data_IF_123161546608
#
_entry.id   IF_123161546608
#
_cell.length_a   1.000
_cell.length_b   1.000
_cell.length_c   1.000
_cell.angle_alpha   90.00
_cell.angle_beta   90.00
_cell.angle_gamma   90.00
#
_symmetry.space_group_name_H-M   'P 1'
#
loop_
_entity.id
_entity.type
_entity.pdbx_description
1 polymer ?
#
# COMPACT_ATOMS: atom_id res chain seq x y z
N UNK A 1 -8.44 11.42 28.05
CA UNK A 1 -8.34 9.59 27.84
C UNK A 1 -7.17 9.41 29.23
N UNK A 2 -6.05 10.10 29.04
CA UNK A 2 -4.76 10.03 29.39
C UNK A 2 -4.92 10.09 30.99
N UNK A 3 -5.80 11.06 31.04
CA UNK A 3 -6.19 11.30 32.75
C UNK A 3 -6.86 10.44 33.53
N UNK A 4 -7.97 9.72 32.38
CA UNK A 4 -8.94 8.71 32.89
C UNK A 4 -7.90 7.25 33.13
N UNK A 5 -7.16 6.97 32.24
CA UNK A 5 -6.32 5.54 32.30
C UNK A 5 -5.38 5.88 33.36
N UNK A 6 -4.41 7.00 33.71
CA UNK A 6 -3.97 6.93 35.36
C UNK A 6 -4.96 7.20 36.37
N UNK A 7 -6.21 7.74 36.33
CA UNK A 7 -7.30 7.47 37.10
C UNK A 7 -7.45 5.99 37.30
N UNK A 8 -7.62 5.29 36.31
CA UNK A 8 -7.96 3.52 36.31
C UNK A 8 -6.69 2.74 36.40
N UNK A 9 -5.57 3.08 36.51
CA UNK A 9 -4.56 2.69 37.22
C UNK A 9 -4.12 2.77 38.47
N UNK A 10 -4.40 4.15 39.38
CA UNK A 10 -4.35 4.39 40.65
C UNK A 10 -5.52 3.73 41.06
N UNK A 11 -6.75 3.25 40.41
CA UNK A 11 -7.96 2.59 41.10
C UNK A 11 -7.73 0.89 41.46
N UNK A 12 -7.02 0.63 39.90
CA UNK A 12 -6.70 -0.78 40.09
C UNK A 12 -5.93 -1.17 41.57
N UNK A 13 -4.63 -0.41 41.44
CA UNK A 13 -3.63 -0.64 42.62
C UNK A 13 -3.97 -0.67 43.65
N UNK A 14 -5.27 0.36 44.11
CA UNK A 14 -5.76 1.03 45.33
C UNK A 14 -6.84 -0.23 45.81
N UNK A 15 -7.76 -0.53 44.98
CA UNK A 15 -8.60 -1.71 45.00
C UNK A 15 -8.20 -3.16 44.60
N UNK A 16 -6.95 -3.41 44.35
CA UNK A 16 -6.15 -4.67 43.95
C UNK A 16 -6.59 -5.53 44.77
N UNK A 17 -6.74 -5.31 46.02
CA UNK A 17 -7.26 -6.49 46.87
C UNK A 17 -8.81 -7.17 47.02
N UNK A 18 -9.51 -6.31 45.93
CA UNK A 18 -10.78 -6.57 46.23
C UNK A 18 -11.20 -7.23 44.83
N UNK A 19 -10.47 -7.25 43.76
CA UNK A 19 -10.54 -8.20 42.33
C UNK A 19 -8.86 -8.04 41.96
N UNK A 20 -8.40 -8.81 42.38
CA UNK A 20 -6.92 -9.30 42.18
C UNK A 20 -6.25 -9.34 40.73
N UNK A 21 -7.53 -10.82 40.25
CA UNK A 21 -7.56 -10.87 38.59
C UNK A 21 -7.70 -9.81 37.84
N UNK A 22 -8.60 -9.50 37.85
CA UNK A 22 -9.07 -8.56 37.24
C UNK A 22 -7.93 -6.99 37.19
N UNK A 23 -7.54 -7.00 37.95
CA UNK A 23 -7.00 -5.69 38.44
C UNK A 23 -5.27 -6.21 37.74
N UNK A 24 -4.99 -7.09 38.07
CA UNK A 24 -3.61 -7.54 37.54
C UNK A 24 -4.04 -7.54 35.88
N UNK A 25 -4.58 -8.23 35.46
CA UNK A 25 -4.65 -8.45 34.32
C UNK A 25 -4.91 -6.89 33.63
N UNK A 26 -5.80 -5.44 34.20
CA UNK A 26 -5.37 -4.28 33.53
C UNK A 26 -3.94 -4.04 33.56
N UNK A 27 -3.51 -3.85 34.89
CA UNK A 27 -1.79 -3.49 34.59
C UNK A 27 -0.69 -4.14 34.24
N UNK A 28 -1.30 -5.75 33.87
CA UNK A 28 -0.30 -6.05 32.84
C UNK A 28 -0.51 -5.96 31.49
N UNK A 29 -1.49 -4.87 31.21
CA UNK A 29 -2.36 -5.09 29.63
C UNK A 29 -1.69 -3.47 29.44
N UNK A 30 -1.30 -2.36 30.82
CA UNK A 30 -1.13 -1.16 30.68
C UNK A 30 1.27 -1.67 30.65
N UNK A 31 1.26 -2.45 31.65
CA UNK A 31 2.99 -2.98 31.53
C UNK A 31 3.15 -3.12 29.88
N UNK A 32 2.50 -4.11 29.26
CA UNK A 32 2.84 -3.64 27.65
C UNK A 32 2.96 -2.91 26.81
N UNK A 33 2.10 -1.89 27.11
CA UNK A 33 1.91 -0.61 26.59
C UNK A 33 3.39 -0.07 26.68
N UNK A 34 3.39 -0.07 28.01
CA UNK A 34 4.62 0.89 28.85
C UNK A 34 6.24 0.54 28.34
N UNK A 35 6.10 -1.04 28.42
CA UNK A 35 7.38 -1.51 28.24
C UNK A 35 7.58 -1.14 26.53
N UNK A 36 6.59 -1.04 25.54
CA UNK A 36 6.96 -0.45 24.33
C UNK A 36 7.16 1.13 24.07
N UNK A 37 7.03 1.81 24.70
CA UNK A 37 6.92 3.08 25.16
C UNK A 37 8.23 3.90 25.32
N UNK A 38 9.37 2.56 26.45
CA UNK A 38 9.71 2.91 26.98
C UNK A 38 11.35 2.74 25.83
N UNK A 39 10.75 1.29 25.63
CA UNK A 39 11.69 0.83 24.67
C UNK A 39 11.71 1.94 23.34
N UNK A 40 11.05 2.46 22.78
CA UNK A 40 10.63 3.38 21.66
C UNK A 40 11.20 4.28 21.88
N UNK A 41 11.51 4.90 23.24
CA UNK A 41 12.33 6.39 23.86
C UNK A 41 13.66 6.02 23.46
N UNK A 42 13.96 4.47 24.14
CA UNK A 42 15.52 4.39 24.19
C UNK A 42 16.16 4.83 22.62
N UNK A 43 15.07 3.48 21.72
CA UNK A 43 15.46 3.39 20.17
C UNK A 43 16.18 5.26 20.06
N UNK A 44 14.98 5.88 20.01
CA UNK A 44 14.74 7.01 19.11
C UNK A 44 16.31 7.86 19.90
N UNK A 45 16.77 8.04 21.20
CA UNK A 45 17.73 8.30 21.93
C UNK A 45 18.97 7.75 20.76
N UNK A 46 19.05 6.58 21.08
CA UNK A 46 20.33 5.65 20.32
C UNK A 46 19.84 6.27 18.79
N UNK A 47 19.27 6.30 18.28
CA UNK A 47 19.35 7.00 17.07
C UNK A 47 19.84 8.22 16.98
N UNK A 48 20.08 9.63 17.89
CA UNK A 48 20.02 10.62 18.22
C UNK A 48 21.71 10.64 18.06
N UNK A 49 22.47 9.93 19.29
CA UNK A 49 23.48 9.77 19.96
C UNK A 49 24.48 9.02 18.77
N UNK A 50 24.14 8.19 17.86
CA UNK A 50 24.39 7.66 16.28
C UNK A 50 24.68 8.79 15.26
N UNK A 51 24.87 9.89 15.45
CA UNK A 51 24.44 11.02 14.53
C UNK A 51 22.91 11.36 13.50
N UNK A 52 22.13 10.01 14.28
CA UNK A 52 20.94 10.68 13.63
C UNK A 52 20.43 11.67 12.64
N UNK A 53 20.29 12.49 13.09
CA UNK A 53 19.68 13.86 11.86
C UNK A 53 20.77 14.26 11.35
N UNK A 54 22.07 15.03 11.83
CA UNK A 54 22.99 15.41 11.11
C UNK A 54 23.88 14.74 10.43
N UNK A 55 23.94 13.11 10.63
CA UNK A 55 23.96 11.99 9.52
C UNK A 55 23.49 12.21 8.37
N UNK A 56 21.85 12.26 8.44
CA UNK A 56 21.15 12.54 7.18
C UNK A 56 21.06 13.98 6.41
N UNK A 57 21.35 14.98 7.13
CA UNK A 57 21.20 16.31 6.74
C UNK A 57 22.70 16.39 6.35
N UNK A 58 23.96 15.26 6.47
CA UNK A 58 25.06 15.46 5.46
C UNK A 58 24.39 14.68 4.35
N UNK A 59 24.46 13.57 4.14
CA UNK A 59 23.78 12.52 3.12
C UNK A 59 22.89 13.38 2.36
N UNK A 60 21.83 14.54 2.68
CA UNK A 60 20.87 15.30 1.67
C UNK A 60 21.83 15.95 0.95
N UNK A 61 23.23 16.82 1.79
CA UNK A 61 24.26 17.66 1.32
C UNK A 61 24.90 17.38 0.35
N UNK A 62 25.27 15.89 0.30
CA UNK A 62 26.03 14.72 -0.77
C UNK A 62 25.34 14.32 -1.54
N UNK A 63 24.20 14.30 -1.58
CA UNK A 63 23.25 13.65 -2.49
C UNK A 63 22.42 14.22 -3.18
N UNK A 64 22.28 15.32 -2.86
CA UNK A 64 21.23 16.45 -3.26
C UNK A 64 19.97 16.08 -3.05
N UNK A 65 19.18 16.93 -3.17
CA UNK A 65 17.34 16.83 -3.35
C UNK A 65 17.20 15.31 -4.06
N UNK A 66 17.21 15.30 -5.24
CA UNK A 66 17.09 14.37 -6.01
C UNK A 66 17.24 12.61 -6.26
N UNK A 67 18.42 12.40 -5.49
CA UNK A 67 19.06 11.38 -6.11
C UNK A 67 19.57 10.32 -4.51
N UNK A 68 19.66 9.03 -5.20
CA UNK A 68 20.07 8.80 -3.70
C UNK A 68 19.35 8.43 -2.43
N UNK A 69 17.94 7.84 -2.73
CA UNK A 69 17.23 8.05 -1.18
C UNK A 69 17.18 7.13 -0.74
N UNK A 70 18.05 5.78 -1.14
CA UNK A 70 18.05 5.02 0.29
C UNK A 70 19.22 5.20 1.19
N UNK A 71 20.07 5.86 0.72
CA UNK A 71 21.07 6.70 1.50
C UNK A 71 20.80 7.12 2.54
N UNK A 72 19.82 7.86 2.15
CA UNK A 72 19.26 9.05 3.03
C UNK A 72 18.33 8.30 4.58
N UNK A 73 17.36 7.44 4.22
CA UNK A 73 16.67 6.32 5.12
C UNK A 73 17.70 5.87 5.90
N UNK A 74 17.50 5.99 7.30
CA UNK A 74 17.87 4.82 8.23
C UNK A 74 16.22 3.36 8.06
N UNK A 75 17.93 2.65 7.92
CA UNK A 75 16.73 0.94 8.60
C UNK A 75 16.04 1.02 9.65
N UNK A 76 16.38 2.14 10.81
CA UNK A 76 15.35 2.25 11.75
C UNK A 76 16.31 1.43 13.14
N UNK A 77 15.84 1.63 14.29
CA UNK A 77 16.31 1.24 15.64
C UNK A 77 14.99 0.35 16.16
N UNK A 78 14.21 0.54 15.21
CA UNK A 78 13.10 -0.31 15.32
C UNK A 78 12.76 -1.78 15.90
N UNK A 79 13.38 -2.46 14.91
CA UNK A 79 13.91 -3.70 15.57
C UNK A 79 14.50 -4.00 16.96
N UNK A 80 15.01 -3.44 17.85
CA UNK A 80 15.50 -3.01 18.69
C UNK A 80 14.46 -3.10 20.24
N UNK A 81 13.30 -2.51 19.61
CA UNK A 81 11.99 -2.01 20.49
C UNK A 81 11.54 -3.97 20.76
N UNK A 82 11.67 -4.63 20.03
CA UNK A 82 11.23 -5.95 19.74
C UNK A 82 12.17 -7.15 20.03
N UNK A 83 13.63 -6.66 19.61
CA UNK A 83 14.48 -7.73 20.02
C UNK A 83 15.35 -7.75 21.73
N UNK A 84 16.05 -8.33 22.00
CA UNK A 84 16.83 -8.53 23.02
C UNK A 84 16.27 -8.92 24.38
N UNK A 85 16.53 -7.45 25.41
CA UNK A 85 15.99 -7.64 26.76
C UNK A 85 14.40 -7.08 26.27
N UNK A 86 14.28 -6.30 25.95
CA UNK A 86 12.91 -6.04 25.36
C UNK A 86 11.75 -7.03 25.23
N UNK A 87 12.14 -7.50 23.65
CA UNK A 87 11.27 -8.40 23.66
C UNK A 87 11.25 -9.37 25.15
N UNK A 88 12.14 -10.22 25.50
CA UNK A 88 11.89 -11.32 26.64
C UNK A 88 10.95 -10.30 28.03
N UNK A 89 10.89 -9.43 28.42
CA UNK A 89 10.28 -8.76 28.76
C UNK A 89 8.36 -9.14 28.63
N UNK A 90 8.79 -8.47 27.20
CA UNK A 90 7.75 -7.95 26.38
C UNK A 90 6.75 -9.63 26.55
N UNK A 91 7.88 -10.69 25.65
CA UNK A 91 6.97 -12.22 26.21
C UNK A 91 6.03 -12.50 27.61
N UNK A 92 7.14 -12.37 28.57
CA UNK A 92 6.76 -12.60 30.25
C UNK A 92 5.71 -11.98 30.35
N UNK A 93 5.59 -10.83 29.72
CA UNK A 93 4.01 -9.79 30.04
C UNK A 93 2.98 -10.62 29.44
N UNK A 94 3.07 -11.06 28.23
CA UNK A 94 1.84 -11.69 27.23
C UNK A 94 2.01 -12.97 28.03
N UNK A 95 2.87 -14.20 28.56
CA UNK A 95 2.42 -15.08 29.13
C UNK A 95 1.81 -14.96 30.46
N UNK A 96 1.89 -13.79 30.88
CA UNK A 96 1.37 -13.54 32.44
C UNK A 96 -0.17 -13.20 31.88
N UNK A 97 -0.21 -12.69 31.22
CA UNK A 97 -1.63 -12.06 30.46
C UNK A 97 -2.25 -13.28 29.79
N UNK A 98 -1.60 -14.09 29.81
CA UNK A 98 -2.03 -15.38 28.96
C UNK A 98 -2.95 -16.45 30.20
N UNK A 99 -2.25 -16.12 31.09
CA UNK A 99 -2.64 -17.24 32.71
C UNK A 99 -3.53 -16.72 32.96
N UNK A 100 -3.68 -15.12 33.31
CA UNK A 100 -4.83 -14.47 33.69
C UNK A 100 -6.24 -14.93 32.98
N UNK A 101 -6.33 -14.55 31.63
CA UNK A 101 -7.02 -14.58 30.53
C UNK A 101 -7.51 -16.27 30.64
N UNK A 102 -6.78 -17.26 31.02
CA UNK A 102 -7.29 -18.80 31.46
C UNK A 102 -8.00 -18.62 32.62
N UNK A 103 -7.14 -18.32 34.05
CA UNK A 103 -7.88 -17.86 34.69
C UNK A 103 -9.89 -17.18 35.18
N UNK A 104 -9.57 -16.04 34.31
CA UNK A 104 -11.05 -15.63 34.50
C UNK A 104 -12.28 -16.75 33.09
N UNK A 105 -11.74 -17.27 32.20
CA UNK A 105 -11.91 -18.45 31.46
C UNK A 105 -12.66 -19.24 32.51
N UNK A 106 -11.66 -19.57 32.92
CA UNK A 106 -11.86 -21.05 33.71
C UNK A 106 -13.06 -20.46 35.40
N UNK A 107 -12.89 -19.48 35.59
CA UNK A 107 -13.75 -18.91 36.84
C UNK A 107 -14.99 -18.44 36.41
N UNK A 108 -15.50 -18.38 34.82
CA UNK A 108 -16.75 -18.00 34.38
C UNK A 108 -17.02 -18.74 33.41
N UNK A 109 -17.17 -19.91 33.77
CA UNK A 109 -17.04 -20.99 32.47
C UNK A 109 -18.06 -22.41 33.57
N UNK A 110 -19.26 -23.05 32.68
CA UNK A 110 -19.41 -23.86 33.61
C UNK A 110 -18.91 -25.39 33.13
N UNK A 111 -18.79 -26.24 33.42
CA UNK A 111 -18.23 -27.27 33.30
C UNK A 111 -17.53 -27.94 31.83
N UNK A 112 -18.78 -28.01 30.79
CA UNK A 112 -18.70 -28.94 29.53
C UNK A 112 -17.96 -27.75 29.34
N UNK A 113 -17.80 -26.29 28.79
CA UNK A 113 -17.09 -25.47 28.08
C UNK A 113 -15.48 -25.45 28.37
N UNK A 114 -15.45 -25.75 29.73
CA UNK A 114 -14.16 -26.04 30.67
C UNK A 114 -12.98 -27.22 30.04
N UNK A 115 -13.75 -28.82 29.63
CA UNK A 115 -13.37 -29.16 28.83
C UNK A 115 -12.84 -29.02 28.17
N UNK A 116 -13.88 -28.61 27.08
CA UNK A 116 -13.46 -28.18 25.92
C UNK A 116 -12.85 -27.30 25.66
N UNK A 117 -12.16 -26.12 26.52
CA UNK A 117 -11.13 -25.25 26.59
C UNK A 117 -9.38 -26.35 26.26
N UNK A 118 -10.01 -27.09 27.67
CA UNK A 118 -8.45 -28.27 28.13
C UNK A 118 -8.41 -28.80 27.12
N UNK A 119 -9.07 -29.45 25.77
CA UNK A 119 -8.97 -30.12 25.08
C UNK A 119 -8.64 -29.49 23.52
N UNK A 120 -9.27 -28.37 23.58
CA UNK A 120 -8.53 -27.24 22.59
C UNK A 120 -7.25 -26.92 22.85
N UNK A 121 -7.12 -26.41 24.43
CA UNK A 121 -5.47 -26.13 24.83
C UNK A 121 -4.69 -26.89 24.45
N UNK A 122 -4.87 -28.41 24.69
CA UNK A 122 -3.82 -29.51 24.45
C UNK A 122 -3.37 -29.94 23.00
N UNK A 123 -5.13 -29.86 22.84
CA UNK A 123 -4.63 -30.27 20.82
C UNK A 123 -4.14 -28.74 20.39
N UNK A 124 -4.03 -27.56 20.24
CA UNK A 124 -2.76 -26.31 19.83
C UNK A 124 -1.90 -26.72 20.74
N UNK A 125 -1.94 -27.09 21.52
CA UNK A 125 0.08 -27.22 22.23
C UNK A 125 0.36 -28.33 21.25
N UNK A 126 -0.03 -29.40 20.67
CA UNK A 126 0.61 -30.39 20.40
C UNK A 126 0.71 -29.95 18.70
N UNK A 127 -0.30 -29.36 18.13
CA UNK A 127 -0.19 -28.75 16.49
C UNK A 127 0.92 -27.49 16.87
N UNK A 128 1.41 -27.01 17.69
CA UNK A 128 2.26 -25.88 17.65
C UNK A 128 3.90 -26.80 17.76
N UNK A 129 3.99 -27.80 18.06
CA UNK A 129 4.98 -28.46 18.75
C UNK A 129 5.47 -29.18 17.50
N UNK A 130 4.55 -29.68 16.38
CA UNK A 130 4.49 -30.13 15.60
C UNK A 130 5.22 -29.53 14.20
N UNK A 131 4.22 -28.21 14.48
CA UNK A 131 4.62 -26.93 13.58
C UNK A 131 5.85 -26.33 13.69
N UNK A 132 6.87 -26.55 14.81
CA UNK A 132 7.81 -26.34 14.85
C UNK A 132 8.87 -26.84 14.51
N UNK A 133 8.51 -28.19 14.70
CA UNK A 133 9.49 -29.31 14.68
C UNK A 133 9.57 -29.42 12.62
N UNK A 134 8.03 -29.63 12.34
CA UNK A 134 8.07 -29.30 10.58
C UNK A 134 8.80 -28.26 10.04
N UNK A 135 9.01 -26.81 10.98
CA UNK A 135 9.82 -25.69 10.34
C UNK A 135 11.20 -25.95 10.13
N UNK A 136 11.80 -26.53 11.27
CA UNK A 136 13.01 -26.55 11.68
C UNK A 136 13.40 -27.78 10.46
N UNK A 137 12.59 -28.38 10.19
CA UNK A 137 13.15 -29.64 9.47
C UNK A 137 13.88 -29.23 7.89
N UNK A 138 12.02 -27.68 7.45
CA UNK A 138 12.35 -27.59 6.56
C UNK A 138 13.44 -26.56 5.98
N UNK A 139 14.11 -26.01 6.92
CA UNK A 139 14.95 -24.44 7.09
C UNK A 139 16.38 -25.82 7.27
N UNK A 140 16.54 -27.14 7.19
CA UNK A 140 17.79 -27.41 7.01
C UNK A 140 17.97 -28.19 5.71
N UNK A 141 17.31 -27.79 4.80
CA UNK A 141 17.52 -28.26 3.23
C UNK A 141 17.13 -29.56 3.22
N UNK A 142 16.48 -30.31 3.99
CA UNK A 142 16.17 -31.67 4.25
C UNK A 142 15.42 -32.19 2.84
N UNK A 143 15.73 -32.88 1.77
CA UNK A 143 15.01 -33.28 0.94
C UNK A 143 14.08 -34.49 1.18
N UNK A 144 13.19 -34.21 2.53
CA UNK A 144 12.13 -35.51 2.63
C UNK A 144 11.66 -35.56 1.51
N UNK A 145 11.86 -36.76 0.73
CA UNK A 145 11.03 -37.48 -0.09
C UNK A 145 9.83 -38.12 0.59
N UNK A 146 8.50 -37.68 0.20
CA UNK A 146 7.10 -37.38 0.70
C UNK A 146 6.76 -38.30 1.88
N UNK A 147 6.34 -38.33 2.89
CA UNK A 147 5.55 -39.05 3.61
C UNK A 147 4.73 -40.01 3.24
N UNK A 148 4.91 -41.40 3.57
CA UNK A 148 4.15 -42.20 2.53
C UNK A 148 2.76 -42.34 3.61
N UNK A 149 1.27 -41.96 2.98
CA UNK A 149 0.45 -42.06 3.93
C UNK A 149 -0.22 -43.38 4.65
N UNK A 150 -0.26 -43.35 5.97
CA UNK A 150 -0.57 -45.14 6.60
C UNK A 150 -1.76 -45.34 5.75
N UNK A 151 -2.22 -44.97 5.16
CA UNK A 151 -3.95 -45.51 4.13
C UNK A 151 -3.22 -45.24 2.64
N UNK A 152 -2.78 -45.57 2.13
CA UNK A 152 -2.63 -45.95 1.01
C UNK A 152 -2.73 -45.34 -0.25
N UNK A 153 -2.42 -44.05 -0.01
CA UNK A 153 -2.43 -42.61 -1.18
C UNK A 153 -1.43 -42.12 -1.35
N UNK A 154 -1.05 -41.31 -2.78
CA UNK A 154 -0.14 -40.70 -3.41
C UNK A 154 0.92 -40.12 -2.17
N UNK A 155 2.14 -40.30 -2.05
CA UNK A 155 3.02 -39.49 -1.77
C UNK A 155 2.68 -37.65 -1.51
N UNK A 156 2.22 -37.08 -0.63
CA UNK A 156 1.81 -35.43 -0.22
C UNK A 156 3.38 -35.46 0.05
N UNK A 157 3.69 -34.34 -1.21
CA UNK A 157 4.80 -33.19 -0.87
C UNK A 157 5.26 -32.66 0.30
N UNK A 158 6.25 -32.59 1.01
CA UNK A 158 6.17 -32.18 2.12
C UNK A 158 5.92 -30.81 2.20
N UNK A 159 5.78 -29.70 1.70
CA UNK A 159 5.49 -28.55 1.24
C UNK A 159 3.82 -28.62 1.64
N UNK A 160 3.27 -29.40 1.01
CA UNK A 160 1.52 -29.63 1.25
C UNK A 160 1.55 -30.07 2.47
N UNK A 161 2.13 -30.70 3.03
CA UNK A 161 1.83 -31.30 4.22
C UNK A 161 2.02 -30.02 5.63
N UNK A 162 3.03 -29.64 5.48
CA UNK A 162 3.21 -28.03 6.17
C UNK A 162 2.58 -27.23 6.08
N UNK A 163 1.81 -26.93 5.08
CA UNK A 163 0.85 -26.13 4.78
C UNK A 163 -0.76 -26.12 5.20
N UNK A 164 -0.94 -27.81 5.46
CA UNK A 164 -2.12 -28.26 5.75
C UNK A 164 -2.26 -28.00 7.15
N UNK A 165 -0.68 -28.52 8.13
CA UNK A 165 -0.56 -28.45 9.53
C UNK A 165 -0.91 -26.59 9.51
N UNK A 166 -0.24 -26.32 9.04
CA UNK A 166 -0.57 -24.75 9.21
C UNK A 166 -1.85 -24.23 9.71
N UNK A 167 -2.29 -24.69 8.32
CA UNK A 167 -4.26 -24.50 8.43
C UNK A 167 -4.77 -25.12 9.48
N UNK A 168 -4.62 -26.18 9.95
CA UNK A 168 -5.53 -26.82 10.84
C UNK A 168 -4.92 -26.36 11.88
N UNK A 169 -3.58 -25.76 12.26
CA UNK A 169 -3.22 -24.87 13.75
C UNK A 169 -4.19 -24.00 13.91
N UNK A 170 -3.96 -23.02 12.66
CA UNK A 170 -4.89 -21.69 12.73
C UNK A 170 -6.50 -22.13 12.80
N UNK A 171 -6.72 -22.92 12.38
CA UNK A 171 -8.37 -23.34 12.46
C UNK A 171 -8.48 -23.50 14.49
N UNK A 172 -7.50 -24.29 15.16
CA UNK A 172 -7.58 -24.64 16.39
C UNK A 172 -7.28 -23.06 17.25
N UNK A 173 -6.63 -22.20 16.64
CA UNK A 173 -6.22 -21.34 17.09
C UNK A 173 -7.45 -20.31 17.13
N UNK A 174 -8.13 -20.35 16.28
CA UNK A 174 -9.09 -19.59 16.16
C UNK A 174 -10.44 -19.91 17.07
N UNK A 175 -10.83 -21.86 17.07
CA UNK A 175 -11.34 -22.16 18.02
C UNK A 175 -11.07 -21.61 19.75
N UNK A 176 -10.11 -21.59 19.73
CA UNK A 176 -9.73 -21.02 21.39
C UNK A 176 -10.61 -19.49 21.23
N UNK A 177 -9.65 -18.91 20.31
CA UNK A 177 -10.35 -17.42 20.47
C UNK A 177 -11.76 -16.79 20.53
N UNK A 178 -12.91 -17.94 19.56
CA UNK A 178 -13.83 -18.10 19.60
C UNK A 178 -14.47 -18.29 21.21
N UNK A 179 -13.85 -19.47 21.69
CA UNK A 179 -14.71 -20.03 23.27
C UNK A 179 -14.52 -18.64 23.79
N UNK A 180 -13.02 -18.37 24.30
CA UNK A 180 -12.77 -16.92 24.75
C UNK A 180 -13.89 -15.84 24.81
N UNK A 181 -14.10 -15.54 23.17
CA UNK A 181 -15.23 -14.50 22.71
C UNK A 181 -15.82 -14.77 23.40
N UNK A 182 -16.84 -15.91 23.36
CA UNK A 182 -18.01 -16.36 24.23
C UNK A 182 -18.71 -15.89 25.67
N UNK A 183 -17.22 -15.64 26.36
CA UNK A 183 -17.40 -15.37 27.73
C UNK A 183 -17.17 -13.47 27.82
N UNK A 184 -18.09 -12.72 28.56
CA UNK A 184 -17.86 -11.11 28.42
C UNK A 184 -16.93 -10.75 29.01
N UNK A 185 -16.68 -11.58 30.54
CA UNK A 185 -15.82 -10.85 31.58
C UNK A 185 -13.78 -11.17 30.35
N UNK A 186 -14.12 -12.25 29.18
CA UNK A 186 -12.75 -12.06 28.65
C UNK A 186 -12.68 -11.22 27.57
N UNK A 187 -13.76 -10.53 27.15
CA UNK A 187 -13.64 -9.58 25.93
C UNK A 187 -13.10 -8.87 25.94
N UNK A 188 -13.05 -8.48 27.59
CA UNK A 188 -12.76 -6.59 27.99
C UNK A 188 -11.07 -6.54 27.52
N UNK A 189 -10.55 -8.17 28.59
CA UNK A 189 -9.31 -8.40 28.31
C UNK A 189 -8.50 -8.50 27.05
N UNK A 190 -9.27 -9.04 26.25
CA UNK A 190 -8.94 -9.60 24.98
C UNK A 190 -8.84 -8.12 24.24
N UNK A 191 -9.67 -7.00 24.40
CA UNK A 191 -9.76 -6.15 23.66
C UNK A 191 -8.77 -4.78 23.99
N UNK A 192 -8.24 -4.76 25.76
CA UNK A 192 -7.07 -4.30 26.26
C UNK A 192 -5.95 -4.75 25.20
N UNK A 193 -5.86 -5.98 25.36
CA UNK A 193 -4.71 -6.75 24.81
C UNK A 193 -4.57 -6.30 23.95
N UNK A 194 -5.19 -6.50 22.92
CA UNK A 194 -5.17 -6.71 21.58
C UNK A 194 -4.48 -5.24 21.38
N UNK A 195 -5.11 -3.92 21.61
CA UNK A 195 -4.85 -2.35 21.87
C UNK A 195 -3.56 -2.45 22.20
N UNK A 196 -2.89 -3.05 23.60
CA UNK A 196 -1.80 -2.76 23.53
C UNK A 196 -0.41 -3.45 23.30
N UNK A 197 -1.22 -4.43 22.30
CA UNK A 197 -0.17 -5.58 21.61
C UNK A 197 0.20 -4.52 20.34
N UNK A 198 -1.02 -4.04 19.66
CA UNK A 198 -1.26 -2.91 18.67
C UNK A 198 -0.32 -1.89 18.75
N UNK A 199 -0.31 -1.35 19.86
CA UNK A 199 0.86 0.08 20.46
C UNK A 199 2.01 -0.88 20.27
N UNK A 200 2.53 -1.75 20.51
CA UNK A 200 3.64 -2.12 20.86
C UNK A 200 4.80 -2.66 19.68
N UNK A 201 3.48 -3.32 19.09
CA UNK A 201 4.11 -3.76 17.60
C UNK A 201 3.96 -3.11 16.40
N UNK A 202 3.32 -2.26 16.78
CA UNK A 202 2.78 -1.78 15.54
C UNK A 202 3.02 -0.18 15.30
N UNK A 203 2.11 0.63 16.14
CA UNK A 203 1.92 2.00 16.62
C UNK A 203 3.58 2.41 17.11
N UNK A 204 4.18 2.01 18.26
CA UNK A 204 5.34 2.75 18.51
C UNK A 204 6.75 2.58 17.34
N UNK A 205 6.52 1.29 17.06
CA UNK A 205 7.81 1.21 15.67
C UNK A 205 7.44 2.34 14.93
N UNK A 206 6.07 2.25 14.55
CA UNK A 206 5.81 3.37 13.69
C UNK A 206 6.62 4.91 13.38
N UNK A 207 5.73 5.20 14.67
CA UNK A 207 6.03 6.30 15.40
C UNK A 207 7.90 7.01 15.50
N UNK A 208 8.45 6.11 15.94
CA UNK A 208 9.97 6.16 15.88
C UNK A 208 10.66 6.06 14.15
N UNK A 209 10.34 5.07 13.28
CA UNK A 209 10.76 4.99 12.18
C UNK A 209 10.12 5.98 11.63
N UNK A 210 9.62 6.90 11.87
CA UNK A 210 9.06 8.19 11.16
C UNK A 210 9.65 9.35 11.83
N UNK A 211 9.97 9.22 13.30
CA UNK A 211 10.86 10.09 13.69
C UNK A 211 12.51 10.14 13.40
N UNK A 212 12.75 8.83 13.14
CA UNK A 212 13.81 8.38 12.61
C UNK A 212 14.25 9.01 11.71
N UNK A 213 13.28 9.16 9.80
CA UNK A 213 13.15 9.78 8.82
C UNK A 213 12.39 10.63 8.85
N UNK A 214 12.44 11.77 9.50
CA UNK A 214 11.40 12.78 9.40
C UNK A 214 12.24 13.74 8.21
N UNK A 215 14.18 13.71 8.25
CA UNK A 215 14.52 14.53 7.40
C UNK A 215 14.11 14.00 5.79
N UNK A 216 14.79 12.91 5.51
CA UNK A 216 14.33 12.19 4.50
C UNK A 216 12.92 12.18 3.93
N UNK A 217 11.74 12.07 4.57
CA UNK A 217 10.37 12.34 4.47
C UNK A 217 10.26 13.06 4.19
N UNK A 218 10.51 14.52 4.51
CA UNK A 218 10.62 15.73 4.71
C UNK A 218 11.18 16.72 2.95
N UNK A 219 12.75 15.56 2.84
CA UNK A 219 13.33 16.16 1.86
C UNK A 219 12.86 15.42 0.66
N UNK A 220 12.37 14.26 0.53
CA UNK A 220 11.13 13.97 -0.44
C UNK A 220 9.94 14.91 -0.85
N UNK A 221 9.17 15.33 -0.02
CA UNK A 221 8.43 15.98 -0.06
C UNK A 221 8.10 17.46 -0.70
N UNK A 222 9.64 17.89 -0.45
CA UNK A 222 10.25 19.19 -1.28
C UNK A 222 10.62 18.99 -2.32
N UNK A 223 11.14 17.69 -2.69
CA UNK A 223 11.27 16.82 -4.18
C UNK A 223 9.89 17.35 -5.18
N UNK A 224 8.77 16.14 -4.89
CA UNK A 224 7.72 16.35 -5.36
C UNK A 224 7.03 17.45 -5.35
N UNK A 225 6.86 18.60 -4.61
CA UNK A 225 6.83 20.04 -4.92
C UNK A 225 7.19 20.63 -5.97
N UNK A 226 8.50 20.48 -5.58
CA UNK A 226 9.99 21.18 -7.21
C UNK A 226 9.41 20.29 -8.37
N UNK A 227 9.30 19.12 -8.40
CA UNK A 227 8.62 18.08 -9.98
C UNK A 227 7.71 18.94 -10.13
N UNK A 228 6.37 19.01 -8.93
CA UNK A 228 4.82 19.69 -9.31
C UNK A 228 4.94 21.13 -9.86
N UNK A 229 5.46 21.53 -9.69
CA UNK A 229 5.89 23.32 -9.93
C UNK A 229 6.67 23.43 -11.54
N UNK A 230 7.33 22.61 -11.57
CA UNK A 230 8.48 22.21 -12.83
C UNK A 230 7.36 21.81 -13.94
N UNK A 231 6.61 20.38 -13.85
CA UNK A 231 5.48 20.15 -14.21
C UNK A 231 4.23 21.07 -14.99
N UNK A 232 3.90 22.35 -13.92
CA UNK A 232 2.95 23.11 -14.26
C UNK A 232 3.47 23.77 -14.88
N UNK A 233 4.71 24.60 -14.94
CA UNK A 233 5.07 25.29 -15.70
C UNK A 233 5.47 25.31 -17.20
N UNK A 234 5.97 23.67 -17.00
CA UNK A 234 6.03 23.24 -18.61
C UNK A 234 4.71 23.12 -19.42
N UNK A 235 3.68 22.78 -18.83
CA UNK A 235 2.39 22.73 -19.23
C UNK A 235 1.78 24.08 -19.65
N UNK A 236 2.15 25.28 -18.67
CA UNK A 236 1.87 26.18 -18.98
C UNK A 236 2.39 27.17 -20.06
N UNK A 237 4.28 26.72 -20.19
CA UNK A 237 4.78 27.21 -20.93
C UNK A 237 4.62 26.53 -22.58
N UNK A 238 4.32 25.69 -22.64
CA UNK A 238 3.64 24.67 -24.05
C UNK A 238 2.70 24.95 -24.60
N UNK A 239 1.23 25.32 -23.06
CA UNK A 239 0.12 25.78 -23.62
C UNK A 239 0.21 27.67 -24.07
N UNK A 240 1.18 28.14 -23.36
CA UNK A 240 1.20 29.87 -23.51
C UNK A 240 2.01 29.77 -25.49
N UNK A 241 2.46 28.68 -26.42
CA UNK A 241 3.22 28.65 -27.43
C UNK A 241 2.45 28.68 -28.39
N UNK A 242 0.94 28.08 -27.68
CA UNK A 242 -0.03 28.01 -29.08
C UNK A 242 -0.65 29.41 -29.07
N UNK A 243 -0.84 30.21 -28.47
CA UNK A 243 -1.45 31.46 -29.09
C UNK A 243 -1.02 32.92 -28.32
N UNK A 244 -0.16 33.63 -28.50
CA UNK A 244 -0.20 34.49 -28.56
C UNK A 244 -0.98 35.98 -29.89
N UNK A 245 -2.30 36.69 -29.02
CA UNK A 245 -2.50 37.65 -29.94
C UNK A 245 -1.81 38.46 -30.34
N UNK A 246 -1.59 39.25 -31.06
CA UNK A 246 -0.37 40.27 -32.07
C UNK A 246 -1.56 41.22 -31.37
N UNK A 247 -0.70 42.73 -31.04
CA UNK A 247 -1.53 43.73 -30.82
C UNK A 247 -1.61 44.71 -31.73
N UNK A 248 -2.27 44.68 -32.60
CA UNK A 248 -2.14 45.55 -33.56
C UNK A 248 -2.16 47.13 -33.38
N UNK A 249 -1.51 47.55 -34.09
CA UNK A 249 -1.21 49.25 -34.12
C UNK A 249 -2.17 49.75 -34.71
N UNK A 250 -2.40 50.97 -33.75
CA UNK A 250 -3.79 52.02 -34.27
C UNK A 250 -3.18 53.10 -35.66
N UNK A 251 -3.57 52.66 -36.76
CA UNK A 251 -3.42 53.58 -37.37
C UNK A 251 -4.86 53.83 -38.09
N UNK A 252 -5.22 55.80 -37.89
CA UNK A 252 -6.28 56.08 -38.82
C UNK A 252 -6.77 56.01 -40.11
N UNK A 253 -8.21 55.90 -40.74
CA UNK A 253 -8.95 57.21 -41.32
C UNK A 253 -10.26 56.26 -42.11
N UNK A 254 -11.28 57.25 -41.71
CA UNK A 254 -12.62 57.59 -42.80
C UNK A 254 -12.89 56.92 -43.98
N UNK A 255 -13.69 56.10 -43.99
CA UNK A 255 -15.05 57.28 -44.10
C UNK A 255 -16.66 56.28 -43.95
N UNK A 256 -17.91 56.86 -43.70
CA UNK A 256 -18.91 57.00 -44.02
C UNK A 256 -19.85 55.60 -44.07
N UNK A 257 -20.95 55.80 -43.15
CA UNK A 257 -22.54 55.74 -43.21
C UNK A 257 -22.86 54.08 -43.32
N UNK A 258 -23.95 53.30 -42.09
CA UNK A 258 -25.39 53.07 -42.04
C UNK A 258 -25.49 51.98 -43.10
N UNK A 259 -25.85 51.31 -42.18
CA UNK A 259 -27.39 50.98 -41.83
C UNK A 259 -27.40 49.59 -41.17
N UNK A 260 -28.06 49.56 -39.89
CA UNK A 260 -28.55 47.92 -39.30
C UNK A 260 -28.79 46.69 -39.24
N UNK A 261 -28.26 46.37 -38.47
CA UNK A 261 -28.71 44.50 -38.40
C UNK A 261 -27.95 43.97 -36.94
N UNK A 262 -29.19 43.61 -36.23
CA UNK A 262 -29.07 42.44 -35.63
C UNK A 262 -27.90 41.55 -35.17
N UNK A 263 -27.90 41.37 -33.69
CA UNK A 263 -27.54 40.43 -32.80
C UNK A 263 -27.50 38.65 -33.35
N UNK A 264 -26.19 38.20 -33.60
CA UNK A 264 -26.19 36.86 -33.65
C UNK A 264 -24.84 36.49 -33.17
N UNK A 265 -23.96 35.85 -32.31
CA UNK A 265 -22.67 35.13 -32.31
C UNK A 265 -22.20 34.72 -33.47
N UNK A 266 -20.93 34.48 -33.31
CA UNK A 266 -19.97 34.19 -34.75
C UNK A 266 -19.86 32.52 -34.32
N UNK A 267 -20.37 31.62 -35.23
CA UNK A 267 -20.21 30.25 -35.96
C UNK A 267 -18.60 30.74 -36.18
N UNK A 268 -17.51 29.69 -35.50
CA UNK A 268 -16.07 29.66 -35.86
C UNK A 268 -16.29 28.94 -37.56
N UNK A 269 -15.38 29.73 -38.46
CA UNK A 269 -14.95 29.54 -39.50
C UNK A 269 -14.55 27.85 -40.11
N UNK A 270 -15.35 27.24 -40.52
CA UNK A 270 -15.40 25.46 -41.40
C UNK A 270 -13.66 25.40 -41.43
N UNK A 271 -12.69 26.31 -41.50
CA UNK A 271 -11.37 26.28 -41.45
C UNK A 271 -11.16 26.20 -40.62
N UNK A 272 -11.28 26.56 -39.31
CA UNK A 272 -10.94 26.82 -37.79
C UNK A 272 -11.07 25.40 -37.42
N UNK A 273 -12.98 24.78 -37.08
CA UNK A 273 -13.31 23.10 -36.77
C UNK A 273 -12.14 22.14 -37.80
N UNK A 274 -11.97 22.42 -39.20
CA UNK A 274 -11.28 21.43 -39.37
C UNK A 274 -9.59 21.48 -38.59
N UNK A 275 -8.82 22.67 -39.13
CA UNK A 275 -7.33 22.37 -37.71
C UNK A 275 -7.77 21.54 -36.75
N UNK A 276 -8.43 21.97 -36.01
CA UNK A 276 -8.98 21.07 -34.76
C UNK A 276 -8.79 19.95 -34.64
N UNK A 277 -9.97 19.25 -35.38
CA UNK A 277 -9.88 17.84 -35.52
C UNK A 277 -8.71 17.34 -36.28
N UNK A 278 -7.76 18.08 -36.54
CA UNK A 278 -6.54 17.07 -37.18
C UNK A 278 -5.18 16.93 -36.01
N UNK A 279 -5.59 17.83 -35.24
CA UNK A 279 -4.70 17.92 -33.90
C UNK A 279 -4.99 16.95 -32.79
N UNK A 280 -6.20 16.55 -32.76
CA UNK A 280 -6.72 15.70 -31.82
C UNK A 280 -6.83 14.43 -32.58
N UNK A 281 -6.47 13.46 -31.18
CA UNK A 281 -7.44 11.71 -31.63
C UNK A 281 -8.84 11.18 -31.79
N UNK A 282 -8.66 10.96 -32.57
CA UNK A 282 -10.81 10.74 -33.11
C UNK A 282 -10.59 9.22 -33.26
N UNK A 283 -11.43 8.64 -31.95
CA UNK A 283 -11.80 7.02 -32.55
C UNK A 283 -13.28 7.46 -33.04
N UNK A 284 -13.66 7.30 -33.53
CA UNK A 284 -15.03 6.61 -34.11
C UNK A 284 -15.56 5.42 -34.28
N UNK A 285 -16.68 5.08 -34.63
CA UNK A 285 -17.14 3.42 -34.27
C UNK A 285 -16.42 2.04 -35.62
N UNK A 286 -16.69 3.02 -36.54
CA UNK A 286 -15.57 2.23 -37.57
C UNK A 286 -14.59 2.54 -38.21
N UNK A 287 -13.84 3.96 -37.53
CA UNK A 287 -12.46 4.11 -37.91
C UNK A 287 -11.81 5.18 -36.53
N UNK A 288 -10.43 5.46 -37.19
CA UNK A 288 -9.33 6.11 -36.27
C UNK A 288 -9.08 7.38 -37.30
N UNK A 289 -8.81 8.23 -36.67
CA UNK A 289 -7.73 9.16 -37.34
C UNK A 289 -6.75 9.89 -36.18
N UNK A 290 -5.57 9.43 -36.47
CA UNK A 290 -4.32 9.43 -35.67
C UNK A 290 -3.54 10.70 -35.87
N UNK A 291 -3.61 11.61 -35.11
CA UNK A 291 -2.72 13.15 -35.76
C UNK A 291 -1.46 12.58 -35.21
N UNK A 292 -0.48 13.51 -36.14
CA UNK A 292 1.12 13.50 -36.13
C UNK A 292 2.10 12.11 -36.07
N UNK A 293 0.91 11.00 -36.46
CA UNK A 293 1.94 9.61 -36.94
C UNK A 293 3.17 9.18 -37.41
N UNK A 294 4.02 8.94 -36.74
CA UNK A 294 5.03 8.80 -37.06
C UNK A 294 6.62 10.15 -37.15
N UNK A 295 5.85 11.34 -36.47
CA UNK A 295 6.55 12.52 -36.18
C UNK A 295 7.11 12.80 -34.64
N UNK A 296 8.00 13.37 -34.86
CA UNK A 296 9.17 13.44 -33.51
C UNK A 296 8.03 13.82 -32.65
N UNK A 297 7.60 13.31 -31.32
CA UNK A 297 6.61 13.38 -30.24
C UNK A 297 5.68 13.32 -30.95
N UNK A 298 5.28 12.73 -31.41
CA UNK A 298 3.90 12.39 -32.35
C UNK A 298 3.22 11.04 -31.43
N UNK A 299 2.36 10.42 -32.38
CA UNK A 299 1.48 9.44 -32.34
C UNK A 299 2.15 8.11 -32.88
N UNK A 300 2.70 6.87 -31.92
CA UNK A 300 2.81 5.92 -32.66
C UNK A 300 1.87 4.48 -32.82
N UNK A 301 1.88 3.89 -33.63
CA UNK A 301 1.00 2.53 -33.66
C UNK A 301 1.46 1.22 -33.36
N UNK A 302 0.76 0.27 -32.65
CA UNK A 302 1.83 -1.16 -32.44
C UNK A 302 0.27 -2.10 -32.68
N UNK A 303 1.07 -3.30 -33.25
CA UNK A 303 0.23 -4.40 -33.06
C UNK A 303 0.31 -5.39 -31.91
N UNK A 304 -0.16 -5.52 -30.75
CA UNK A 304 0.06 -6.12 -29.32
C UNK A 304 -0.53 -7.23 -28.72
N UNK A 305 0.52 -8.15 -28.85
CA UNK A 305 -0.60 -10.09 -28.03
C UNK A 305 -1.39 -9.43 -26.55
N UNK A 306 -2.98 -9.48 -26.76
CA UNK A 306 -3.73 -9.26 -25.35
C UNK A 306 -3.80 -10.42 -25.32
N UNK A 307 -4.42 -10.39 -23.50
CA UNK A 307 -4.40 -11.85 -23.01
C UNK A 307 -6.37 -12.26 -23.57
N UNK A 308 -7.15 -12.13 -24.31
CA UNK A 308 -8.15 -12.31 -24.57
C UNK A 308 -8.02 -12.32 -26.09
N UNK A 309 -7.45 -11.17 -27.30
CA UNK A 309 -7.31 -11.37 -28.39
C UNK A 309 -6.62 -9.72 -28.29
N UNK A 310 -5.82 -10.32 -29.98
CA UNK A 310 -4.69 -9.29 -30.20
C UNK A 310 -5.30 -7.62 -30.86
N UNK A 311 -4.77 -6.63 -30.63
CA UNK A 311 -5.28 -5.62 -30.94
C UNK A 311 -4.24 -4.43 -31.13
N UNK A 312 -5.15 -3.26 -31.44
CA UNK A 312 -3.99 -2.33 -32.29
C UNK A 312 -4.05 -0.76 -31.06
N UNK A 313 -2.65 -0.54 -30.52
CA UNK A 313 -3.02 0.36 -29.65
C UNK A 313 -2.27 1.62 -30.22
N UNK A 314 -2.69 2.77 -29.84
CA UNK A 314 -1.66 3.75 -29.82
C UNK A 314 -0.42 4.51 -28.55
N UNK A 315 1.11 4.92 -28.93
CA UNK A 315 1.50 5.13 -27.68
C UNK A 315 2.16 6.56 -28.10
N UNK A 316 2.02 7.36 -27.30
CA UNK A 316 2.51 8.88 -27.63
C UNK A 316 3.45 8.86 -26.32
N UNK A 317 4.18 8.22 -25.68
CA UNK A 317 5.57 8.00 -24.89
C UNK A 317 5.19 8.60 -23.53
N UNK A 318 4.02 8.62 -23.16
CA UNK A 318 3.08 8.55 -22.02
C UNK A 318 1.70 7.90 -21.51
N UNK A 319 0.65 7.45 -22.59
CA UNK A 319 -0.02 6.70 -22.47
C UNK A 319 -0.21 6.36 -23.41
N UNK A 320 -0.43 4.78 -23.28
CA UNK A 320 -1.22 3.50 -24.17
C UNK A 320 -2.28 3.49 -24.78
N UNK A 321 -3.39 3.69 -25.77
CA UNK A 321 -4.61 3.55 -25.98
C UNK A 321 -4.92 2.53 -27.05
N UNK A 322 -5.80 1.63 -26.52
CA UNK A 322 -6.52 0.42 -27.01
C UNK A 322 -7.10 1.49 -28.25
N UNK A 323 -6.77 0.99 -29.56
CA UNK A 323 -8.11 1.43 -30.86
C UNK A 323 -9.68 -0.18 -31.19
N UNK A 324 -8.82 -0.43 -31.45
CA UNK A 324 -9.71 -1.82 -32.47
C UNK A 324 -8.82 -3.24 -32.08
N UNK A 325 -9.59 -3.93 -31.86
CA UNK A 325 -9.22 -5.27 -32.16
C UNK A 325 -8.42 -5.90 -33.78
N UNK A 326 -7.61 -6.63 -33.92
CA UNK A 326 -6.48 -6.65 -35.18
C UNK A 326 -7.48 -7.47 -35.72
N UNK A 327 -8.36 -8.36 -35.55
CA UNK A 327 -9.55 -9.14 -36.50
C UNK A 327 -10.28 -8.14 -37.09
N UNK A 328 -11.06 -7.22 -36.38
CA UNK A 328 -11.79 -6.31 -37.01
C UNK A 328 -11.64 -5.23 -37.94
N UNK A 329 -10.08 -4.53 -37.93
CA UNK A 329 -9.44 -4.02 -38.65
C UNK A 329 -8.74 -5.07 -40.05
N UNK A 330 -8.23 -6.14 -39.97
CA UNK A 330 -7.76 -7.31 -40.85
C UNK A 330 -8.75 -6.89 -42.06
N UNK A 331 -10.50 -7.47 -40.99
CA UNK A 331 -11.63 -8.00 -41.65
C UNK A 331 -12.50 -7.24 -42.50
N UNK A 332 -11.26 -5.60 -43.02
CA UNK A 332 -11.79 -4.06 -43.34
C UNK A 332 -13.20 -3.86 -42.49
N UNK A 333 -13.66 -4.13 -41.36
CA UNK A 333 -14.55 -3.29 -40.20
C UNK A 333 -14.28 -2.02 -39.44
N UNK A 334 -12.66 -1.79 -39.70
CA UNK A 334 -12.20 -0.80 -38.93
C UNK A 334 -11.01 -0.44 -39.68
N UNK A 335 -11.29 0.73 -40.02
CA UNK A 335 -10.15 1.52 -41.46
C UNK A 335 -9.49 2.74 -40.09
N UNK A 336 -7.91 3.00 -40.03
CA UNK A 336 -7.32 4.08 -39.45
C UNK A 336 -6.62 5.35 -40.82
N UNK A 337 -6.76 5.98 -40.53
CA UNK A 337 -6.16 7.22 -41.26
C UNK A 337 -5.44 7.95 -40.25
N UNK A 338 -4.63 8.36 -40.92
CA UNK A 338 -3.67 9.15 -40.77
C UNK A 338 -4.65 11.05 -40.95
N UNK A 339 -4.80 11.91 -39.84
CA UNK A 339 -5.19 12.74 -39.47
C UNK A 339 -4.93 14.15 -40.82
N UNK A 340 -3.62 13.91 -40.85
CA UNK A 340 -3.24 15.09 -41.63
C UNK A 340 -3.52 14.86 -43.40
N UNK A 341 -3.21 13.86 -43.50
CA UNK A 341 -3.13 13.19 -45.06
C UNK A 341 -4.06 12.35 -45.83
N UNK A 342 -5.33 12.31 -44.84
CA UNK A 342 -6.27 11.18 -45.04
C UNK A 342 -5.71 10.13 -45.56
N UNK A 343 -4.29 9.53 -45.24
CA UNK A 343 -3.95 8.29 -46.16
C UNK A 343 -4.62 7.37 -45.06
N UNK A 344 -4.99 6.18 -45.35
CA UNK A 344 -5.42 4.96 -44.61
C UNK A 344 -3.63 4.31 -44.50
N UNK A 345 -3.63 4.14 -43.33
CA UNK A 345 -2.48 3.58 -42.65
C UNK A 345 -2.94 2.05 -43.00
N UNK A 346 -1.68 1.27 -43.44
CA UNK A 346 -2.20 -0.46 -43.89
C UNK A 346 -1.43 -1.45 -42.18
N UNK A 347 -1.95 -2.46 -42.46
CA UNK A 347 -1.60 -3.46 -41.37
C UNK A 347 0.27 -3.72 -41.83
N UNK A 348 0.56 -3.81 -42.71
CA UNK A 348 2.13 -3.65 -42.75
C UNK A 348 2.92 -3.10 -42.31
N UNK A 349 2.35 -1.46 -42.32
CA UNK A 349 3.32 0.25 -41.96
C UNK A 349 3.48 -0.40 -39.96
N UNK A 350 2.13 -0.98 -39.51
CA UNK A 350 2.19 -1.49 -37.99
C UNK A 350 3.10 -2.14 -37.41
N UNK A 351 4.01 -1.40 -36.48
CA UNK A 351 5.31 -2.90 -36.36
C UNK A 351 4.24 -3.57 -34.98
N UNK A 352 4.94 -4.71 -34.81
CA UNK A 352 4.71 -5.59 -33.46
C UNK A 352 5.26 -5.16 -32.31
N UNK A 353 4.87 -4.85 -31.28
CA UNK A 353 5.59 -4.72 -29.96
C UNK A 353 5.52 -5.79 -28.68
#
# INVERSE_FOLDING_TARGET
MIKNLINNVKDSIKDFKQDPIENLAFLVTVGIGLNALINGIIAYILFISRGGYTAQIQAVKEYGIFQSYEGKYTTGTTGMIIGGVAGKILIALLLVEFILLMFTYFKNTGIAKKIIMIIDLGVTGVRLIISLISYLCAMQGSNMDGVPLLFGGNSLSVQKIIMINAIVTLCTIAIFFILILTIKACRWMLGYSAIALLMALALIPLIVLILENIIPIATGILAFIIVGIIVVAVIWAVTRSTGAPNPEKSASWNSSESHSGSKKGGQLSERGERKRKNDELVIEEHCAYIPNYKQWGGFKLYKVHGHIEDYIETDNGFLNRKICSLELYNNGKFHIYEAKSRREIMTNEIPWR
#
